data_IF_896487493055
#
_entry.id   IF_896487493055
#
_cell.length_a   1.000
_cell.length_b   1.000
_cell.length_c   1.000
_cell.angle_alpha   90.00
_cell.angle_beta   90.00
_cell.angle_gamma   90.00
#
_symmetry.space_group_name_H-M   'P 1'
#
loop_
_entity.id
_entity.type
_entity.pdbx_description
1 polymer ?
#
# COMPACT_ATOMS: atom_id res chain seq x y z
N UNK A 1 -14.07 43.16 36.71
CA UNK A 1 -13.56 42.10 36.80
C UNK A 1 -12.58 41.25 35.90
N UNK A 2 -11.04 41.84 36.64
CA UNK A 2 -10.01 41.61 35.94
C UNK A 2 -9.28 39.63 36.07
N UNK A 3 -10.00 38.45 35.06
CA UNK A 3 -9.64 37.12 35.47
C UNK A 3 -8.19 37.08 34.88
N UNK A 4 -7.24 36.77 36.19
CA UNK A 4 -5.93 37.17 36.64
C UNK A 4 -5.93 35.19 35.66
N UNK A 5 -5.79 34.34 34.73
CA UNK A 5 -5.36 33.20 33.86
C UNK A 5 -3.92 33.37 34.55
N UNK A 6 -3.74 32.12 35.67
CA UNK A 6 -2.24 31.72 35.94
C UNK A 6 -1.81 31.02 33.79
N UNK A 7 -0.63 31.88 33.92
CA UNK A 7 0.17 30.69 32.79
C UNK A 7 0.18 29.36 33.30
N UNK A 8 -0.50 28.41 31.97
CA UNK A 8 -0.25 27.23 32.23
C UNK A 8 1.35 26.54 32.22
N UNK A 9 1.58 25.73 33.19
CA UNK A 9 2.64 25.36 32.47
C UNK A 9 2.98 24.17 31.97
N UNK A 10 3.93 24.72 30.55
CA UNK A 10 4.07 23.45 29.52
C UNK A 10 3.90 22.16 29.59
N UNK A 11 3.68 21.35 29.53
CA UNK A 11 4.06 20.14 30.17
C UNK A 11 5.62 19.45 29.77
N UNK A 12 6.34 18.99 30.93
CA UNK A 12 7.63 18.72 30.33
C UNK A 12 7.62 17.39 29.87
N UNK A 13 7.60 17.61 28.42
CA UNK A 13 7.76 16.41 27.70
C UNK A 13 9.05 15.53 28.18
N UNK A 14 8.74 14.08 28.84
CA UNK A 14 9.83 13.45 29.00
C UNK A 14 10.74 12.77 27.86
N UNK A 15 11.57 13.44 27.73
CA UNK A 15 12.73 12.89 26.39
C UNK A 15 12.99 11.82 26.73
N UNK A 16 12.20 11.22 26.16
CA UNK A 16 12.38 9.56 25.82
C UNK A 16 13.71 9.62 24.76
N UNK A 17 14.40 8.77 25.63
CA UNK A 17 15.87 8.21 24.89
C UNK A 17 15.69 7.64 23.74
N UNK A 18 16.67 7.84 22.62
CA UNK A 18 16.20 7.20 21.38
C UNK A 18 16.19 5.63 21.39
N UNK A 19 17.38 5.45 22.59
CA UNK A 19 17.07 3.89 22.74
C UNK A 19 15.75 2.93 23.48
N UNK A 20 14.87 3.67 23.86
CA UNK A 20 13.91 3.27 24.66
C UNK A 20 12.74 3.50 23.56
N UNK A 21 12.57 4.19 22.38
CA UNK A 21 12.11 4.43 21.39
C UNK A 21 12.11 3.05 20.38
N UNK A 22 13.68 2.79 20.21
CA UNK A 22 14.01 1.71 19.46
C UNK A 22 13.72 0.09 20.09
N UNK A 23 13.62 0.54 20.95
CA UNK A 23 13.48 -0.86 22.29
C UNK A 23 11.67 -0.98 22.34
N UNK A 24 10.94 -0.02 22.33
CA UNK A 24 9.93 -0.31 22.41
C UNK A 24 9.29 -0.96 20.61
N UNK A 25 9.94 -0.48 19.75
CA UNK A 25 9.93 -0.51 18.24
C UNK A 25 10.05 -2.04 17.96
N UNK A 26 11.03 -2.57 18.65
CA UNK A 26 11.50 -3.79 18.58
C UNK A 26 10.24 -4.73 19.14
N UNK A 27 10.09 -4.42 20.62
CA UNK A 27 9.22 -5.09 21.22
C UNK A 27 7.58 -5.38 20.13
N UNK A 28 7.34 -4.17 19.65
CA UNK A 28 6.02 -4.27 18.89
C UNK A 28 6.70 -5.01 17.27
N UNK A 29 7.58 -4.81 17.08
CA UNK A 29 8.34 -5.55 15.79
C UNK A 29 8.04 -7.11 16.30
N UNK A 30 8.08 -7.48 17.33
CA UNK A 30 7.53 -9.45 17.86
C UNK A 30 6.97 -9.68 18.20
N UNK A 31 5.92 -8.62 19.22
CA UNK A 31 5.06 -8.89 19.98
C UNK A 31 3.36 -9.75 18.97
N UNK A 32 3.52 -9.71 17.38
CA UNK A 32 2.63 -9.84 16.96
C UNK A 32 2.81 -11.10 16.00
N UNK A 33 3.59 -12.06 16.93
CA UNK A 33 3.88 -13.09 15.83
C UNK A 33 3.27 -14.40 16.64
N UNK A 34 2.79 -14.22 17.71
CA UNK A 34 2.80 -15.81 18.06
C UNK A 34 1.17 -16.14 17.85
N UNK A 35 1.37 -16.83 16.84
CA UNK A 35 0.20 -17.24 16.79
C UNK A 35 0.29 -19.22 17.23
N UNK A 36 -0.55 -19.57 18.45
CA UNK A 36 -0.04 -20.93 18.67
C UNK A 36 -0.66 -21.66 18.17
N UNK A 37 0.17 -23.29 17.39
CA UNK A 37 -0.10 -24.20 16.66
C UNK A 37 0.31 -24.33 15.14
N UNK A 38 1.62 -23.19 14.55
CA UNK A 38 2.27 -23.40 12.99
C UNK A 38 2.94 -24.58 13.90
N UNK A 39 3.59 -25.31 13.82
CA UNK A 39 4.98 -26.51 13.95
C UNK A 39 5.72 -25.51 12.80
N UNK A 40 6.07 -24.77 12.41
CA UNK A 40 6.89 -23.71 11.40
C UNK A 40 8.20 -23.24 12.36
N UNK A 41 8.49 -23.86 13.56
CA UNK A 41 9.51 -23.42 14.19
C UNK A 41 10.88 -22.82 13.28
N UNK A 42 11.14 -21.31 12.32
CA UNK A 42 11.98 -20.54 12.31
C UNK A 42 11.69 -19.33 11.75
N UNK A 43 10.53 -19.02 11.06
CA UNK A 43 10.84 -17.97 10.08
C UNK A 43 10.32 -16.69 10.60
N UNK A 44 9.64 -16.42 12.13
CA UNK A 44 8.59 -15.32 11.78
C UNK A 44 8.83 -15.14 13.28
N UNK A 45 10.15 -14.37 13.45
CA UNK A 45 10.35 -13.60 14.94
C UNK A 45 9.74 -11.81 14.64
N UNK A 46 9.79 -11.63 13.44
CA UNK A 46 9.05 -9.81 12.82
C UNK A 46 7.93 -10.14 12.08
N UNK A 47 6.94 -9.59 12.62
CA UNK A 47 5.52 -9.75 12.11
C UNK A 47 5.53 -8.76 10.66
N UNK A 48 4.60 -9.34 10.16
CA UNK A 48 4.76 -8.61 8.72
C UNK A 48 3.94 -7.14 8.80
N UNK A 49 4.01 -6.50 10.50
CA UNK A 49 3.49 -4.84 10.49
C UNK A 49 4.04 -3.81 10.32
N UNK A 50 3.58 -2.80 10.16
CA UNK A 50 4.23 -1.66 10.31
C UNK A 50 5.45 -1.60 11.09
N UNK A 51 4.97 -1.68 12.42
CA UNK A 51 6.13 -1.81 13.57
C UNK A 51 7.60 -2.71 12.84
N UNK A 52 7.65 -3.63 12.57
CA UNK A 52 9.09 -4.20 12.01
C UNK A 52 9.50 -3.27 10.75
N UNK A 53 9.04 -2.84 9.87
CA UNK A 53 9.20 -1.95 8.38
C UNK A 53 10.20 -0.94 9.34
N UNK A 54 9.50 -0.28 10.30
CA UNK A 54 10.01 0.51 10.98
C UNK A 54 11.66 0.64 11.70
N UNK A 55 11.59 -0.75 12.20
CA UNK A 55 12.23 -1.27 13.39
C UNK A 55 13.89 -1.67 12.12
N UNK A 56 13.42 -2.55 11.22
CA UNK A 56 14.36 -2.53 10.15
C UNK A 56 15.03 -1.74 9.23
N UNK A 57 14.36 -0.23 9.11
CA UNK A 57 14.76 0.77 8.58
C UNK A 57 15.65 1.24 9.31
N UNK A 58 15.38 1.32 11.08
CA UNK A 58 16.24 1.69 12.04
C UNK A 58 17.45 1.11 12.42
N UNK A 59 17.49 -0.15 12.37
CA UNK A 59 18.66 -0.86 12.14
C UNK A 59 19.73 -0.72 11.11
N UNK A 60 18.72 -0.84 9.88
CA UNK A 60 19.75 0.23 8.69
C UNK A 60 20.12 1.42 8.71
N UNK A 61 19.67 2.25 9.44
CA UNK A 61 20.14 3.87 9.17
C UNK A 61 20.67 4.50 10.17
N UNK A 62 20.30 3.67 11.29
CA UNK A 62 20.85 4.21 13.07
C UNK A 62 22.02 3.74 13.24
N UNK A 63 21.65 1.99 13.31
CA UNK A 63 22.71 1.15 13.96
C UNK A 63 23.55 0.75 12.55
N UNK A 64 23.28 1.03 11.71
CA UNK A 64 24.16 0.44 10.50
C UNK A 64 24.42 -1.02 10.51
N UNK A 65 23.41 -1.45 11.03
CA UNK A 65 23.25 -3.39 11.02
C UNK A 65 23.43 -3.44 9.71
N UNK A 66 24.24 -5.11 9.46
CA UNK A 66 24.43 -5.91 8.72
C UNK A 66 23.00 -5.98 8.03
N UNK A 67 23.37 -6.12 6.71
CA UNK A 67 21.98 -6.50 5.58
C UNK A 67 21.19 -8.07 6.38
N UNK A 68 22.14 -8.86 6.29
CA UNK A 68 21.41 -10.22 7.13
C UNK A 68 20.31 -9.70 8.20
N UNK A 69 20.76 -8.93 9.25
CA UNK A 69 19.88 -8.52 10.51
C UNK A 69 18.38 -7.66 10.21
N UNK A 70 18.79 -6.76 9.26
CA UNK A 70 17.80 -5.55 9.14
C UNK A 70 16.80 -6.31 8.07
N UNK A 71 17.76 -7.05 7.22
CA UNK A 71 16.12 -7.75 5.87
C UNK A 71 15.31 -8.79 6.69
N UNK A 72 15.90 -9.39 7.61
CA UNK A 72 14.58 -10.34 8.22
C UNK A 72 13.31 -9.48 9.22
N UNK A 73 13.39 -8.12 9.06
CA UNK A 73 12.70 -7.49 9.70
C UNK A 73 11.33 -6.99 8.61
N UNK A 74 11.77 -7.36 7.07
CA UNK A 74 10.84 -6.92 5.69
C UNK A 74 10.57 -8.20 5.71
N UNK A 75 11.50 -9.08 5.56
CA UNK A 75 11.05 -10.34 4.70
C UNK A 75 9.38 -11.01 4.87
N UNK A 76 8.89 -10.95 6.26
CA UNK A 76 7.65 -12.02 6.08
C UNK A 76 6.61 -10.81 5.81
N UNK A 77 6.93 -9.62 5.72
CA UNK A 77 5.93 -8.82 4.71
C UNK A 77 6.39 -8.85 3.47
N UNK A 78 7.10 -8.76 2.97
CA UNK A 78 7.32 -8.37 1.72
C UNK A 78 6.69 -9.93 0.77
N UNK A 79 7.40 -11.20 1.83
CA UNK A 79 7.05 -12.62 1.08
C UNK A 79 5.46 -12.48 0.67
N UNK A 80 4.68 -11.93 1.97
CA UNK A 80 3.12 -11.97 2.52
C UNK A 80 2.58 -11.55 1.00
N UNK A 81 3.06 -10.24 0.50
CA UNK A 81 3.06 -9.22 -0.24
C UNK A 81 2.88 -10.05 -1.93
N UNK A 82 4.23 -11.29 -1.88
CA UNK A 82 4.19 -11.58 -2.88
C UNK A 82 3.31 -12.57 -3.10
N UNK A 83 2.73 -13.30 -2.45
CA UNK A 83 2.16 -14.11 -1.69
C UNK A 83 0.28 -13.92 -2.58
N UNK A 84 0.22 -13.03 -2.38
CA UNK A 84 -1.04 -12.05 -3.10
C UNK A 84 -0.70 -11.57 -3.96
N UNK A 85 0.02 -12.05 -4.91
CA UNK A 85 0.13 -11.39 -6.10
C UNK A 85 0.22 -12.98 -6.72
N UNK A 86 0.50 -14.10 -6.32
CA UNK A 86 0.47 -15.28 -6.63
C UNK A 86 -0.42 -16.26 -6.34
N UNK A 87 -1.40 -15.43 -5.44
CA UNK A 87 -2.86 -16.35 -5.57
C UNK A 87 -3.78 -16.51 -6.73
N UNK A 88 -4.37 -17.02 -6.74
CA UNK A 88 -5.28 -16.95 -8.37
C UNK A 88 -6.70 -16.09 -8.32
N UNK A 89 -6.25 -15.10 -6.86
CA UNK A 89 -7.49 -14.26 -7.26
C UNK A 89 -6.64 -12.38 -7.60
N UNK A 90 -7.86 -12.08 -8.45
CA UNK A 90 -7.45 -11.36 -9.27
C UNK A 90 -7.55 -9.98 -8.26
N UNK A 91 -8.31 -9.46 -7.34
CA UNK A 91 -8.81 -8.74 -6.65
C UNK A 91 -7.82 -7.72 -5.48
N UNK A 92 -7.26 -8.90 -4.76
CA UNK A 92 -6.19 -8.49 -4.42
C UNK A 92 -4.84 -7.80 -5.25
N UNK A 93 -4.67 -8.03 -6.24
CA UNK A 93 -3.41 -7.72 -7.22
C UNK A 93 -3.09 -6.15 -7.38
N UNK A 94 -3.79 -4.85 -6.96
CA UNK A 94 -3.44 -3.96 -7.29
C UNK A 94 -3.03 -3.31 -5.32
N UNK A 95 -3.44 -3.84 -4.64
CA UNK A 95 -3.30 -3.99 -3.27
C UNK A 95 -2.10 -4.77 -2.58
N UNK A 96 -1.89 -5.57 -3.28
CA UNK A 96 -0.42 -6.46 -3.02
C UNK A 96 0.56 -5.88 -3.52
N UNK A 97 0.46 -5.33 -5.01
CA UNK A 97 1.63 -4.46 -5.88
C UNK A 97 1.90 -3.54 -4.60
N UNK A 98 0.67 -2.39 -4.56
CA UNK A 98 1.20 -1.08 -3.45
C UNK A 98 2.01 -1.23 -2.55
N UNK A 99 1.42 -2.60 -1.50
CA UNK A 99 1.77 -3.26 -0.30
C UNK A 99 3.33 -3.14 -0.32
N UNK A 100 4.04 -4.22 -1.58
CA UNK A 100 4.97 -4.78 -2.05
C UNK A 100 6.07 -3.47 -2.58
N UNK A 101 5.56 -2.21 -3.13
CA UNK A 101 6.39 -1.38 -3.09
C UNK A 101 6.63 -0.40 -2.07
N UNK A 102 5.69 -0.24 -1.07
CA UNK A 102 5.39 0.35 0.16
C UNK A 102 6.96 -0.07 1.09
N UNK A 103 6.52 -1.67 0.94
CA UNK A 103 7.99 -2.39 1.64
C UNK A 103 9.41 -2.29 1.30
N UNK A 104 9.45 -2.47 -0.24
CA UNK A 104 10.62 -2.27 -0.68
C UNK A 104 11.31 -0.59 -0.56
N UNK A 105 10.63 0.62 -0.89
CA UNK A 105 11.15 2.17 -0.70
C UNK A 105 11.54 1.56 0.85
N UNK A 106 11.09 0.67 1.93
CA UNK A 106 10.74 0.91 3.75
C UNK A 106 12.33 0.61 3.23
N UNK A 107 12.45 -0.76 2.76
CA UNK A 107 13.50 -1.92 2.33
C UNK A 107 14.73 -0.95 1.85
N UNK A 108 14.65 0.46 0.94
CA UNK A 108 15.67 1.09 0.63
C UNK A 108 15.87 0.58 -0.80
N UNK A 109 15.06 -0.78 -1.51
CA UNK A 109 14.88 -1.28 -2.83
C UNK A 109 14.21 -0.73 -3.77
N UNK A 110 14.84 1.36 -4.17
CA UNK A 110 14.23 1.90 -4.62
C UNK A 110 13.48 1.69 -5.90
N UNK A 111 14.91 0.81 -7.07
CA UNK A 111 14.63 0.67 -7.88
C UNK A 111 13.16 -0.30 -8.01
N UNK A 112 13.27 -1.54 -7.30
CA UNK A 112 12.58 -2.66 -7.42
C UNK A 112 10.86 -1.94 -7.04
N UNK A 113 10.84 -1.02 -6.01
CA UNK A 113 9.81 -0.55 -5.61
C UNK A 113 9.37 0.58 -6.94
N UNK A 114 10.07 1.45 -7.46
CA UNK A 114 9.84 2.29 -8.79
C UNK A 114 9.27 1.31 -9.58
N UNK A 115 9.85 -0.11 -9.95
CA UNK A 115 8.58 -0.50 -11.35
C UNK A 115 7.43 -1.34 -10.75
N UNK A 116 7.33 -1.70 -10.00
CA UNK A 116 6.13 -2.02 -9.39
C UNK A 116 5.18 -0.54 -9.37
N UNK A 117 5.60 0.35 -8.84
CA UNK A 117 4.90 1.72 -8.79
C UNK A 117 4.72 2.44 -10.47
N UNK A 118 4.97 2.04 -11.01
CA UNK A 118 5.07 1.85 -13.17
C UNK A 118 4.03 1.17 -13.25
N UNK A 119 4.08 -0.05 -13.24
CA UNK A 119 3.55 -0.88 -13.59
C UNK A 119 1.73 -0.52 -13.03
N UNK A 120 1.70 -0.26 -11.60
CA UNK A 120 0.26 0.70 -11.10
C UNK A 120 0.18 1.53 -11.96
N UNK A 121 1.00 2.65 -11.99
CA UNK A 121 0.39 4.34 -12.72
C UNK A 121 0.12 3.84 -14.40
N UNK A 122 0.56 2.73 -14.59
CA UNK A 122 1.02 2.72 -16.28
C UNK A 122 -1.02 2.07 -16.32
N UNK A 123 -1.51 1.52 -15.67
CA UNK A 123 -3.10 1.09 -15.94
C UNK A 123 -3.87 2.62 -15.73
N UNK A 124 -3.38 3.59 -15.02
CA UNK A 124 -4.16 4.76 -15.01
C UNK A 124 -3.64 5.45 -15.84
N UNK A 125 -2.45 5.80 -16.30
CA UNK A 125 -2.63 6.45 -17.94
C UNK A 125 -3.41 6.03 -18.96
N UNK A 126 -3.70 4.24 -18.91
CA UNK A 126 -4.33 3.91 -20.27
C UNK A 126 -6.15 3.83 -19.71
N UNK A 127 -6.70 4.30 -18.35
CA UNK A 127 -7.63 4.66 -17.97
C UNK A 127 -7.98 6.15 -18.29
N UNK A 128 -7.23 6.95 -18.09
CA UNK A 128 -7.52 8.56 -18.31
C UNK A 128 -7.95 8.52 -20.25
N UNK A 129 -6.70 7.64 -20.82
CA UNK A 129 -6.30 7.96 -22.31
C UNK A 129 -8.22 7.51 -23.03
N UNK A 130 -8.54 6.13 -21.88
CA UNK A 130 -9.59 5.49 -22.73
C UNK A 130 -10.90 6.82 -22.10
N UNK A 131 -10.67 7.14 -20.91
CA UNK A 131 -11.91 8.15 -20.24
C UNK A 131 -11.72 9.39 -21.52
N UNK A 132 -10.94 10.28 -22.05
CA UNK A 132 -10.81 11.23 -22.74
C UNK A 132 -10.98 10.81 -24.37
N UNK A 133 -11.13 9.50 -24.96
CA UNK A 133 -11.24 8.79 -25.88
C UNK A 133 -12.94 8.69 -26.08
N UNK A 134 -13.38 8.53 -24.79
CA UNK A 134 -15.53 8.32 -25.17
C UNK A 134 -15.89 9.43 -24.67
N UNK A 135 -15.56 10.77 -23.81
CA UNK A 135 -15.61 12.15 -23.47
C UNK A 135 -15.78 12.56 -24.70
N UNK A 136 -14.96 12.36 -25.88
CA UNK A 136 -15.03 12.97 -27.73
C UNK A 136 -16.10 12.65 -28.05
N UNK A 137 -16.25 11.31 -27.87
CA UNK A 137 -17.15 10.39 -28.80
C UNK A 137 -18.40 10.93 -28.88
N UNK A 138 -19.31 11.55 -27.29
CA UNK A 138 -20.32 11.93 -26.54
C UNK A 138 -20.57 13.18 -27.23
N UNK A 139 -19.56 14.30 -27.60
CA UNK A 139 -19.61 15.27 -27.89
C UNK A 139 -20.11 15.11 -29.28
N UNK A 140 -20.03 14.30 -30.70
CA UNK A 140 -20.28 14.38 -31.77
C UNK A 140 -21.72 14.22 -31.79
N UNK A 141 -22.21 12.86 -31.17
CA UNK A 141 -23.21 12.88 -31.23
C UNK A 141 -24.69 13.71 -30.81
N UNK A 142 -23.94 14.66 -30.23
CA UNK A 142 -25.01 16.13 -29.73
C UNK A 142 -25.24 17.10 -31.11
N UNK A 143 -24.57 17.44 -31.78
CA UNK A 143 -24.51 18.08 -32.55
C UNK A 143 -24.80 18.33 -34.07
N UNK A 144 -26.03 16.71 -34.34
CA UNK A 144 -26.82 16.28 -35.40
C UNK A 144 -27.81 16.31 -35.22
N UNK A 145 -28.65 16.97 -34.42
CA UNK A 145 -30.04 16.95 -33.78
C UNK A 145 -30.84 17.97 -34.05
N UNK A 146 -30.35 19.26 -34.59
CA UNK A 146 -31.15 20.17 -35.21
C UNK A 146 -30.62 20.78 -36.75
N UNK A 147 -31.41 19.94 -37.21
CA UNK A 147 -31.48 20.01 -38.80
C UNK A 147 -33.15 20.51 -38.99
N UNK A 148 -34.13 21.39 -38.61
CA UNK A 148 -35.48 21.33 -39.40
C UNK A 148 -35.40 21.15 -40.46
N UNK A 149 -36.24 20.05 -41.11
CA UNK A 149 -36.83 20.01 -42.54
C UNK A 149 -38.40 20.17 -41.53
N UNK A 150 -38.80 21.44 -41.21
CA UNK A 150 -40.33 21.86 -41.77
C UNK A 150 -41.00 21.16 -42.53
N UNK A 151 -41.97 20.21 -42.83
CA UNK A 151 -43.18 20.04 -43.62
C UNK A 151 -44.53 19.57 -43.15
N UNK A 152 -45.36 20.34 -42.77
CA UNK A 152 -46.36 20.09 -42.13
C UNK A 152 -47.35 18.12 -42.53
N UNK A 153 -48.31 18.52 -41.00
CA UNK A 153 -49.42 18.26 -42.04
C UNK A 153 -50.27 18.41 -39.99
N UNK A 154 -51.55 19.09 -40.84
CA UNK A 154 -52.75 19.02 -39.85
C UNK A 154 -52.92 18.58 -38.40
N UNK A 155 -53.15 19.04 -37.46
CA UNK A 155 -54.18 18.33 -36.34
C UNK A 155 -55.65 18.81 -36.22
N UNK A 156 -56.78 18.30 -36.24
CA UNK A 156 -57.96 18.58 -36.09
C UNK A 156 -57.76 17.94 -34.16
N UNK A 157 -58.74 19.04 -33.99
CA UNK A 157 -59.01 19.28 -32.27
C UNK A 157 -59.92 17.77 -32.07
N UNK A 158 -59.69 17.17 -31.03
CA UNK A 158 -60.64 17.08 -29.78
C UNK A 158 -60.12 16.39 -28.81
N UNK A 159 -61.03 16.75 -27.47
CA UNK A 159 -60.68 17.01 -26.22
C UNK A 159 -60.81 16.40 -24.74
N UNK A 160 -60.06 16.53 -24.09
CA UNK A 160 -60.34 15.85 -22.63
C UNK A 160 -60.14 14.67 -22.11
N UNK A 161 -59.89 14.02 -20.93
CA UNK A 161 -59.75 14.29 -19.41
C UNK A 161 -58.58 13.43 -19.19
N UNK A 162 -58.12 13.48 -18.15
CA UNK A 162 -58.33 13.13 -16.94
C UNK A 162 -56.86 13.56 -15.93
N UNK A 163 -56.95 14.65 -14.98
CA UNK A 163 -55.84 14.72 -14.31
C UNK A 163 -55.87 13.88 -13.13
N UNK A 164 -54.40 12.75 -12.92
CA UNK A 164 -54.62 12.12 -11.74
C UNK A 164 -53.52 12.90 -11.00
N UNK A 165 -53.40 13.93 -9.70
CA UNK A 165 -52.35 14.22 -9.11
C UNK A 165 -51.80 13.01 -8.50
N UNK A 166 -50.58 12.38 -8.80
CA UNK A 166 -49.70 12.04 -7.45
C UNK A 166 -48.18 12.92 -6.78
N UNK A 167 -48.74 13.01 -5.54
CA UNK A 167 -48.47 13.95 -4.49
C UNK A 167 -46.70 12.97 -4.32
N UNK A 168 -45.75 13.66 -4.27
CA UNK A 168 -44.17 13.76 -3.73
C UNK A 168 -43.90 12.06 -2.68
N UNK A 169 -42.70 12.14 -2.82
CA UNK A 169 -41.67 11.71 -2.24
C UNK A 169 -40.16 11.91 -2.48
N UNK A 170 -39.96 13.11 -1.40
CA UNK A 170 -38.69 13.49 -1.62
C UNK A 170 -37.74 12.44 -1.23
N UNK A 171 -36.13 12.12 -2.07
CA UNK A 171 -35.24 11.20 -1.71
C UNK A 171 -34.43 11.94 -1.42
N UNK A 172 -34.08 11.95 -0.07
CA UNK A 172 -33.15 12.50 0.89
C UNK A 172 -31.30 12.13 0.12
N UNK A 173 -30.73 13.09 -0.03
CA UNK A 173 -29.31 12.51 -0.42
C UNK A 173 -28.61 11.83 1.16
N UNK A 174 -28.16 10.53 1.11
CA UNK A 174 -27.49 10.15 1.78
C UNK A 174 -25.61 10.78 1.36
N UNK A 175 -25.53 11.58 2.35
CA UNK A 175 -23.74 11.63 2.85
C UNK A 175 -23.69 11.10 3.63
N UNK A 176 -22.53 10.19 2.52
CA UNK A 176 -21.83 8.92 3.48
C UNK A 176 -20.39 9.51 4.47
N UNK A 177 -21.03 10.77 5.46
CA UNK A 177 -19.69 11.31 6.63
C UNK A 177 -19.28 10.04 6.87
N UNK A 178 -18.05 9.64 6.44
CA UNK A 178 -16.97 8.76 6.97
C UNK A 178 -15.77 9.20 7.69
N UNK A 179 -16.07 9.86 8.93
CA UNK A 179 -15.55 10.84 9.98
C UNK A 179 -15.01 9.55 10.92
N UNK A 180 -13.72 8.99 10.60
CA UNK A 180 -13.38 8.43 11.39
C UNK A 180 -12.51 8.77 12.43
N UNK A 181 -13.42 9.54 13.37
CA UNK A 181 -13.01 10.28 14.44
C UNK A 181 -12.53 9.24 15.71
N UNK A 182 -10.94 9.79 15.48
CA UNK A 182 -10.07 8.75 16.68
C UNK A 182 -10.02 9.63 17.80
N UNK A 183 -10.65 8.74 18.82
CA UNK A 183 -10.96 9.70 19.83
C UNK A 183 -9.83 9.07 21.32
N UNK A 184 -9.03 10.12 21.38
CA UNK A 184 -7.79 9.71 22.55
C UNK A 184 -8.47 8.93 23.51
N UNK A 185 -8.44 7.67 23.54
CA UNK A 185 -8.16 7.32 24.76
C UNK A 185 -7.31 7.60 26.16
N UNK A 186 -8.10 7.74 27.43
CA UNK A 186 -7.28 8.08 28.87
C UNK A 186 -6.83 7.23 28.75
N UNK A 187 -5.69 7.57 29.35
CA UNK A 187 -4.48 7.02 30.11
C UNK A 187 -4.80 6.45 31.22
N UNK A 188 -5.34 5.45 31.09
CA UNK A 188 -5.30 4.48 32.75
C UNK A 188 -4.08 4.10 32.84
N UNK A 189 -3.76 4.54 34.44
CA UNK A 189 -2.54 5.09 34.96
C UNK A 189 -2.39 3.06 35.54
N UNK A 190 -1.26 2.67 34.90
CA UNK A 190 -0.88 0.96 35.62
C UNK A 190 0.21 1.28 36.33
N UNK A 191 -0.05 1.09 37.90
CA UNK A 191 1.00 0.63 38.60
C UNK A 191 2.02 -0.28 38.18
N UNK A 192 3.24 0.32 39.42
CA UNK A 192 4.60 -0.52 38.95
C UNK A 192 4.58 -1.98 39.16
N UNK A 193 5.07 -2.49 38.34
CA UNK A 193 5.69 -4.05 38.84
C UNK A 193 6.99 -3.99 37.92
N UNK A 194 7.98 -3.81 38.98
CA UNK A 194 9.70 -4.16 39.00
C UNK A 194 9.59 -6.08 38.93
N UNK A 195 10.01 -6.59 38.33
CA UNK A 195 10.45 -7.18 38.22
C UNK A 195 11.85 -7.98 37.02
N UNK A 196 13.11 -8.73 37.63
CA UNK A 196 13.98 -9.55 37.04
C UNK A 196 13.92 -10.29 35.58
N UNK A 197 14.86 -9.33 34.93
CA UNK A 197 15.72 -10.07 33.82
C UNK A 197 16.80 -10.61 34.07
N UNK A 198 16.46 -12.07 34.06
CA UNK A 198 17.76 -12.66 34.42
C UNK A 198 18.29 -13.21 33.15
N UNK A 199 19.74 -13.06 33.49
CA UNK A 199 20.85 -13.07 32.27
C UNK A 199 20.71 -14.55 31.80
N UNK A 200 20.13 -15.01 30.42
CA UNK A 200 20.08 -16.27 29.86
C UNK A 200 21.34 -16.80 28.99
N UNK A 201 22.48 -17.26 29.98
CA UNK A 201 23.63 -17.94 29.03
C UNK A 201 23.02 -19.37 27.99
N UNK A 202 23.54 -18.93 26.84
CA UNK A 202 23.44 -20.06 26.26
C UNK A 202 24.25 -21.22 26.47
N UNK A 203 24.21 -22.57 26.52
CA UNK A 203 24.95 -23.63 26.60
C UNK A 203 24.37 -24.97 26.40
N UNK A 204 24.72 -26.04 25.61
CA UNK A 204 24.88 -26.35 24.39
C UNK A 204 23.58 -28.03 24.35
N UNK A 205 23.27 -28.02 23.27
CA UNK A 205 22.79 -29.41 22.59
C UNK A 205 22.64 -30.80 23.45
N UNK A 206 21.02 -31.11 23.29
CA UNK A 206 20.48 -32.81 23.18
C UNK A 206 19.92 -33.37 22.45
N UNK A 207 20.65 -34.28 21.82
CA UNK A 207 20.29 -35.28 20.73
C UNK A 207 18.77 -35.79 21.20
N UNK A 208 17.39 -35.51 20.09
CA UNK A 208 16.66 -36.51 19.82
C UNK A 208 16.54 -36.86 18.70
N UNK A 209 16.98 -37.32 17.76
CA UNK A 209 16.46 -38.57 16.86
C UNK A 209 15.16 -38.90 16.77
N UNK A 210 14.35 -38.63 16.43
CA UNK A 210 12.87 -39.07 15.83
C UNK A 210 13.39 -39.26 14.36
N UNK A 211 12.49 -40.70 14.33
CA UNK A 211 12.38 -40.95 12.73
C UNK A 211 11.14 -41.12 12.36
N UNK A 212 10.61 -40.69 11.24
CA UNK A 212 9.28 -40.74 10.83
C UNK A 212 9.19 -41.53 10.19
N UNK A 213 7.71 -42.53 10.33
CA UNK A 213 7.45 -43.57 9.77
C UNK A 213 7.26 -43.41 8.37
N UNK A 214 7.28 -44.56 7.29
CA UNK A 214 7.06 -44.76 6.16
C UNK A 214 5.42 -44.52 5.74
N UNK A 215 4.85 -43.17 5.34
CA UNK A 215 3.44 -43.66 4.50
C UNK A 215 3.77 -44.54 3.33
N UNK A 216 3.18 -45.28 2.97
CA UNK A 216 2.97 -46.28 1.48
C UNK A 216 2.32 -45.50 0.44
N UNK A 217 2.54 -45.21 -0.27
CA UNK A 217 1.72 -45.95 -1.50
C UNK A 217 0.63 -44.97 -2.21
N UNK A 218 0.62 -43.69 -2.29
CA UNK A 218 -0.99 -43.36 -3.21
C UNK A 218 0.22 -42.91 -4.59
N UNK A 219 -0.43 -43.59 -5.94
CA UNK A 219 0.27 -43.87 -7.62
C UNK A 219 -0.49 -42.28 -7.53
N UNK A 220 -0.11 -41.48 -7.01
CA UNK A 220 -0.60 -39.60 -7.96
C UNK A 220 0.21 -39.63 -9.08
N UNK A 221 -0.08 -40.14 -10.02
CA UNK A 221 0.66 -39.64 -11.20
C UNK A 221 0.71 -38.08 -11.01
N UNK A 222 2.17 -37.79 -11.23
CA UNK A 222 3.06 -36.48 -10.98
C UNK A 222 2.65 -35.75 -12.21
N UNK A 223 1.23 -34.61 -12.47
CA UNK A 223 1.28 -34.25 -13.67
C UNK A 223 1.92 -33.18 -13.41
N UNK A 224 3.43 -33.29 -13.39
CA UNK A 224 4.87 -32.22 -14.15
C UNK A 224 3.96 -31.27 -15.07
N UNK A 225 3.34 -30.19 -14.58
CA UNK A 225 2.89 -28.82 -15.46
C UNK A 225 4.19 -28.05 -15.48
N UNK A 226 4.37 -28.46 -16.79
CA UNK A 226 5.35 -27.58 -17.68
C UNK A 226 5.29 -26.16 -17.56
N UNK A 227 6.52 -25.76 -16.13
CA UNK A 227 6.36 -24.88 -15.71
C UNK A 227 6.81 -24.11 -16.96
N UNK A 228 5.91 -23.08 -17.51
CA UNK A 228 6.75 -22.66 -18.85
C UNK A 228 7.32 -21.26 -18.25
N UNK A 229 8.71 -20.98 -18.01
CA UNK A 229 9.43 -20.14 -17.14
C UNK A 229 9.22 -18.73 -18.00
N UNK A 230 8.10 -18.51 -19.09
CA UNK A 230 7.95 -16.99 -19.53
C UNK A 230 6.19 -17.32 -19.45
N UNK A 231 5.77 -17.67 -18.33
CA UNK A 231 4.52 -17.30 -18.61
C UNK A 231 4.11 -16.13 -17.68
N UNK A 232 3.50 -15.16 -18.34
CA UNK A 232 3.16 -13.95 -18.12
C UNK A 232 2.03 -14.06 -16.51
N UNK A 233 2.41 -13.16 -15.51
CA UNK A 233 1.67 -13.21 -14.60
C UNK A 233 0.34 -12.43 -14.90
N UNK A 234 -0.60 -13.24 -14.70
CA UNK A 234 -1.82 -12.06 -15.24
C UNK A 234 -2.37 -11.51 -14.09
N UNK A 235 -1.68 -10.28 -13.86
CA UNK A 235 -1.74 -9.48 -12.88
C UNK A 235 -3.41 -8.72 -13.27
N UNK A 236 -4.00 -8.77 -12.68
CA UNK A 236 -5.82 -7.81 -12.62
C UNK A 236 -5.39 -6.56 -11.82
N UNK A 237 -4.91 -5.67 -12.45
CA UNK A 237 -5.00 -4.16 -12.23
C UNK A 237 -6.10 -3.90 -12.27
N UNK A 238 -6.96 -3.41 -11.62
CA UNK A 238 -8.08 -2.62 -11.60
C UNK A 238 -7.62 -0.89 -11.71
N UNK A 239 -8.18 -0.74 -12.81
CA UNK A 239 -7.88 0.72 -13.75
C UNK A 239 -8.50 1.86 -12.38
N UNK A 240 -9.61 1.43 -11.77
CA UNK A 240 -10.17 2.35 -10.89
C UNK A 240 -10.21 1.83 -9.17
N UNK A 241 -8.99 1.58 -9.16
CA UNK A 241 -8.94 0.97 -7.35
C UNK A 241 -7.46 2.03 -6.98
N UNK A 242 -7.45 3.24 -7.91
CA UNK A 242 -6.04 3.99 -7.74
C UNK A 242 -6.57 4.67 -6.62
N UNK A 243 -6.30 4.15 -5.34
CA UNK A 243 -6.49 4.36 -3.88
C UNK A 243 -5.45 5.76 -3.58
N UNK A 244 -4.96 6.23 -4.35
CA UNK A 244 -3.76 7.38 -4.42
C UNK A 244 -4.10 8.80 -4.33
N UNK A 245 -5.08 8.85 -3.28
CA UNK A 245 -5.49 10.21 -2.73
C UNK A 245 -4.77 11.28 -2.31
N UNK A 246 -4.27 12.41 -2.04
CA UNK A 246 -3.59 13.35 -1.74
C UNK A 246 -3.43 13.14 -0.37
N UNK A 247 -2.66 12.92 0.84
CA UNK A 247 -3.52 12.67 2.02
C UNK A 247 -3.68 14.50 2.73
N UNK A 248 -2.73 15.49 1.90
CA UNK A 248 -3.28 16.82 1.90
C UNK A 248 -4.73 17.59 1.58
N UNK A 249 -5.04 16.86 0.38
CA UNK A 249 -6.17 17.76 0.31
C UNK A 249 -7.22 16.48 -0.57
N UNK A 250 -6.84 15.65 -0.35
CA UNK A 250 -8.40 14.26 -0.79
C UNK A 250 -8.19 14.30 -2.49
N UNK A 251 -7.96 14.44 -3.24
CA UNK A 251 -7.94 14.55 -4.22
C UNK A 251 -6.65 13.62 -5.11
N UNK A 252 -7.47 12.85 -6.01
CA UNK A 252 -6.70 11.64 -6.63
C UNK A 252 -5.29 12.34 -7.50
N UNK A 253 -4.69 11.55 -8.09
CA UNK A 253 -3.64 11.43 -9.11
C UNK A 253 -3.79 11.91 -10.13
N UNK A 254 -5.06 11.60 -10.65
CA UNK A 254 -5.40 12.24 -12.26
C UNK A 254 -5.92 13.51 -12.12
N UNK A 255 -6.51 14.10 -10.84
CA UNK A 255 -6.97 15.92 -11.08
C UNK A 255 -5.93 16.63 -11.00
N UNK A 256 -4.75 16.16 -9.93
CA UNK A 256 -3.17 16.73 -9.80
C UNK A 256 -2.54 16.80 -10.91
N UNK A 257 -2.51 15.70 -11.12
CA UNK A 257 -1.90 15.74 -12.51
C UNK A 257 -0.44 15.03 -11.84
N UNK A 258 -0.03 14.79 -10.45
CA UNK A 258 1.10 14.58 -10.02
C UNK A 258 1.02 14.12 -8.25
N UNK A 259 1.92 13.18 -8.08
CA UNK A 259 1.66 12.24 -6.86
C UNK A 259 3.22 12.27 -6.59
N UNK A 260 3.58 11.96 -5.70
CA UNK A 260 4.81 12.13 -4.53
C UNK A 260 4.57 11.38 -3.26
N UNK A 261 5.06 10.39 -3.03
CA UNK A 261 4.86 9.22 -1.91
C UNK A 261 6.46 9.26 -1.16
N UNK A 262 6.40 9.20 0.51
CA UNK A 262 6.69 9.17 1.27
C UNK A 262 7.53 8.09 1.73
N UNK A 263 8.77 8.32 1.43
CA UNK A 263 9.87 6.65 1.54
C UNK A 263 9.58 5.99 3.26
N UNK A 264 9.38 6.82 4.14
CA UNK A 264 9.32 6.31 5.59
C UNK A 264 7.61 6.33 6.10
N UNK A 265 6.82 6.80 5.71
CA UNK A 265 5.46 7.23 6.30
C UNK A 265 5.02 5.57 5.59
N UNK A 266 3.96 5.27 6.18
CA UNK A 266 3.24 4.13 5.67
C UNK A 266 1.98 4.80 4.96
N UNK A 267 2.40 4.76 3.54
CA UNK A 267 1.15 4.46 2.64
C UNK A 267 0.72 6.02 2.78
N UNK A 268 1.80 7.02 2.62
CA UNK A 268 1.64 8.71 2.76
C UNK A 268 1.85 9.41 1.06
N UNK A 269 1.20 10.10 0.73
CA UNK A 269 1.04 10.32 -0.98
C UNK A 269 0.95 12.04 -0.89
N UNK A 270 1.07 12.61 -1.18
CA UNK A 270 0.83 13.90 -1.52
C UNK A 270 1.25 14.68 -3.14
N UNK A 271 0.32 15.64 -3.71
CA UNK A 271 0.45 16.26 -4.81
C UNK A 271 1.32 17.46 -4.59
N UNK A 272 2.14 17.89 -5.77
CA UNK A 272 3.39 18.71 -5.69
C UNK A 272 2.90 19.90 -4.37
N UNK A 273 1.99 20.61 -4.44
CA UNK A 273 1.47 21.44 -3.52
C UNK A 273 1.15 21.12 -2.31
N UNK A 274 0.92 19.95 -1.77
CA UNK A 274 0.55 20.01 -0.45
C UNK A 274 1.90 19.27 0.08
N UNK A 275 2.60 18.75 -0.77
CA UNK A 275 4.30 18.41 -0.75
C UNK A 275 5.25 19.49 0.37
N UNK A 276 4.70 20.79 -1.10
CA UNK A 276 5.07 21.89 -0.48
C UNK A 276 5.34 22.53 0.88
N UNK A 277 3.45 22.37 0.85
CA UNK A 277 2.98 22.40 2.20
C UNK A 277 3.67 21.93 3.73
N UNK A 278 3.72 20.58 3.38
CA UNK A 278 4.05 19.57 3.99
C UNK A 278 5.87 19.79 4.60
N UNK A 279 6.52 20.07 3.36
CA UNK A 279 7.88 20.39 3.82
C UNK A 279 8.22 21.91 4.40
N UNK A 280 7.44 22.86 4.32
CA UNK A 280 6.66 23.80 5.04
C UNK A 280 6.45 23.62 6.38
N UNK A 281 5.64 22.75 6.61
CA UNK A 281 4.85 22.95 7.73
C UNK A 281 4.06 23.74 8.27
N UNK A 282 3.28 24.01 6.99
CA UNK A 282 2.24 24.53 6.96
C UNK A 282 0.73 23.92 6.31
N UNK A 283 0.61 22.68 6.27
CA UNK A 283 -0.68 21.63 6.51
C UNK A 283 -0.98 21.64 7.22
N UNK A 284 -2.48 22.02 7.21
CA UNK A 284 -3.29 21.84 8.55
C UNK A 284 -3.55 20.72 9.42
N UNK A 285 -3.32 19.38 8.69
CA UNK A 285 -2.88 18.29 9.60
C UNK A 285 -1.61 17.91 9.23
N UNK A 286 -0.37 17.75 9.73
CA UNK A 286 0.62 17.31 9.87
C UNK A 286 0.63 15.78 9.97
N UNK A 287 1.03 15.01 8.86
CA UNK A 287 1.02 13.61 8.44
C UNK A 287 2.17 12.99 8.15
N UNK A 288 3.57 14.07 7.95
CA UNK A 288 4.98 13.64 7.69
C UNK A 288 5.51 14.06 8.29
N UNK A 289 6.82 13.75 8.63
CA UNK A 289 7.66 14.83 8.77
C UNK A 289 8.66 15.70 7.15
N UNK A 290 8.65 16.95 7.77
CA UNK A 290 9.14 17.97 6.68
C UNK A 290 10.76 17.21 5.74
N UNK A 291 11.47 16.78 6.70
CA UNK A 291 12.56 15.73 6.38
C UNK A 291 12.87 14.61 5.58
N UNK A 292 11.45 14.21 5.69
CA UNK A 292 11.15 12.95 4.75
C UNK A 292 11.91 12.77 3.02
N UNK A 293 12.12 11.84 2.77
CA UNK A 293 12.33 11.72 1.31
C UNK A 293 11.23 11.22 0.84
N UNK A 294 11.35 11.96 -0.57
CA UNK A 294 10.13 11.78 -1.48
C UNK A 294 10.55 11.59 -2.44
N UNK A 295 9.37 10.85 -3.14
CA UNK A 295 9.70 9.79 -4.92
C UNK A 295 8.83 10.44 -5.37
N UNK A 296 9.23 11.04 -6.64
CA UNK A 296 7.96 11.59 -7.73
C UNK A 296 7.60 9.75 -8.19
N UNK A 297 5.81 9.58 -8.20
CA UNK A 297 5.22 8.18 -8.35
C UNK A 297 4.66 8.62 -9.46
N UNK A 298 3.83 10.01 -10.01
CA UNK A 298 3.43 10.28 -10.77
C UNK A 298 3.64 11.95 -11.61
N UNK A 299 3.37 12.03 -12.73
CA UNK A 299 3.42 11.10 -13.72
C UNK A 299 4.54 10.83 -13.58
N UNK A 300 4.66 9.23 -14.48
CA UNK A 300 5.97 8.63 -14.88
C UNK A 300 7.16 9.05 -15.32
N UNK A 301 8.14 9.19 -15.15
CA UNK A 301 9.50 9.70 -16.21
C UNK A 301 9.17 8.89 -16.99
N UNK A 302 9.30 8.79 -18.46
CA UNK A 302 9.26 8.05 -19.20
C UNK A 302 10.70 7.23 -19.60
N UNK A 303 11.65 7.78 -19.58
CA UNK A 303 13.04 7.32 -19.81
C UNK A 303 13.19 6.78 -18.24
N UNK A 304 12.82 6.37 -17.35
CA UNK A 304 12.53 5.34 -16.50
C UNK A 304 11.91 4.50 -16.82
N UNK A 305 10.75 5.10 -17.66
CA UNK A 305 9.32 3.74 -17.49
C UNK A 305 10.40 2.28 -18.92
N UNK A 306 10.71 3.38 -19.63
CA UNK A 306 11.68 2.15 -20.92
C UNK A 306 12.80 1.35 -19.80
N UNK A 307 13.42 2.07 -19.40
CA UNK A 307 14.60 1.22 -18.76
C UNK A 307 14.40 0.15 -18.14
N UNK A 308 13.06 0.39 -17.15
CA UNK A 308 12.00 -0.82 -16.36
C UNK A 308 11.77 -1.66 -16.78
N UNK A 309 11.05 -1.35 -17.99
CA UNK A 309 9.98 -2.38 -19.18
C UNK A 309 11.36 -3.48 -19.92
N UNK A 310 12.65 -2.68 -20.09
CA UNK A 310 13.30 -3.59 -20.54
C UNK A 310 14.29 -4.48 -19.68
N UNK A 311 14.26 -3.82 -18.44
CA UNK A 311 15.15 -4.86 -17.40
C UNK A 311 13.90 -5.70 -16.44
N UNK A 312 13.10 -5.43 -16.69
CA UNK A 312 11.27 -6.12 -15.70
C UNK A 312 10.62 -6.64 -16.31
N UNK A 313 10.00 -5.81 -17.62
CA UNK A 313 8.65 -5.93 -18.70
C UNK A 313 9.29 -7.03 -19.70
N UNK A 314 7.49 -6.85 -20.30
CA UNK A 314 8.16 -7.94 -21.65
C UNK A 314 7.36 -7.25 -22.52
N UNK A 315 8.26 -7.14 -23.86
CA UNK A 315 8.69 -7.02 -24.83
C UNK A 315 7.92 -5.29 -25.16
N UNK A 316 8.80 -4.69 -23.95
CA UNK A 316 8.91 -3.29 -24.12
C UNK A 316 7.64 -2.42 -23.14
N UNK A 317 6.68 -3.51 -22.47
CA UNK A 317 5.51 -3.08 -22.25
C UNK A 317 5.87 -3.25 -20.58
N UNK A 318 5.19 -2.34 -19.30
CA UNK A 318 5.27 -2.36 -18.34
C UNK A 318 4.52 -3.65 -17.18
N UNK A 319 4.96 -4.85 -17.48
CA UNK A 319 4.31 -5.94 -16.99
C UNK A 319 5.42 -6.77 -15.89
N UNK A 320 4.70 -6.97 -14.70
CA UNK A 320 5.42 -7.55 -14.05
C UNK A 320 6.06 -9.17 -14.70
N UNK A 321 7.07 -9.55 -15.01
CA UNK A 321 7.24 -10.95 -15.17
C UNK A 321 6.95 -11.68 -14.00
N UNK A 322 6.66 -12.96 -14.01
CA UNK A 322 6.78 -14.00 -13.19
C UNK A 322 7.80 -14.44 -12.56
N UNK A 323 8.89 -15.12 -13.40
CA UNK A 323 10.42 -14.78 -13.15
C UNK A 323 11.01 -13.97 -12.39
N UNK A 324 10.78 -12.66 -12.54
CA UNK A 324 11.43 -11.76 -11.59
C UNK A 324 10.80 -11.37 -10.31
N UNK A 325 9.33 -11.72 -10.14
CA UNK A 325 8.89 -11.92 -8.24
C UNK A 325 9.34 -13.23 -8.09
N UNK A 326 9.69 -14.51 -8.99
CA UNK A 326 10.41 -15.67 -8.02
C UNK A 326 12.07 -15.09 -7.54
N UNK A 327 12.53 -14.70 -8.58
CA UNK A 327 13.74 -14.20 -8.17
C UNK A 327 14.07 -13.03 -7.00
N UNK A 328 13.00 -12.74 -6.80
CA UNK A 328 12.79 -11.40 -5.63
C UNK A 328 12.33 -11.83 -4.46
N UNK A 329 11.70 -13.32 -4.81
CA UNK A 329 11.18 -13.86 -3.47
C UNK A 329 12.37 -14.78 -3.13
N UNK A 330 13.12 -15.02 -3.97
CA UNK A 330 14.67 -16.14 -3.32
C UNK A 330 15.21 -15.40 -3.22
N UNK A 331 15.15 -14.09 -3.57
CA UNK A 331 16.21 -13.26 -3.14
C UNK A 331 16.09 -13.05 -1.12
N UNK A 332 15.03 -12.84 -1.06
CA UNK A 332 14.29 -12.39 -0.28
C UNK A 332 14.19 -14.16 1.26
N UNK A 333 14.40 -15.03 0.50
CA UNK A 333 14.28 -16.13 1.10
C UNK A 333 15.66 -16.71 1.40
N UNK A 334 16.77 -16.26 0.90
CA UNK A 334 18.05 -16.94 0.85
C UNK A 334 18.95 -16.03 2.15
N UNK A 335 18.35 -14.88 2.10
CA UNK A 335 18.97 -13.84 2.83
C UNK A 335 20.28 -13.24 2.41
N UNK A 336 20.77 -12.52 3.19
CA UNK A 336 22.19 -11.84 2.53
C UNK A 336 23.05 -12.75 2.67
N UNK A 337 23.27 -13.96 2.85
CA UNK A 337 24.69 -14.83 3.24
C UNK A 337 25.47 -14.70 1.97
N UNK A 338 25.45 -14.23 0.79
CA UNK A 338 26.31 -14.29 -0.52
C UNK A 338 26.46 -13.02 -0.87
N UNK A 339 26.35 -11.76 -0.44
CA UNK A 339 26.29 -10.16 -1.35
C UNK A 339 27.23 -9.57 -0.11
#
# INVERSE_FOLDING_TARGET
>A
MKTNFAPLSSPKTAHIRPNDAALKLKQLALAVAYVSGSDEDLFAYYTPGYPSLLYGRWLREYEKAKPSVWRECFRARILEQMNGLDDDDPTNDTWACRRLAISLFQANDVRRASAIVAVLFKTLEEYIAGKQHNESKDEVVGEVAERDDEESAHIDELPNETAVRIVTEDKEAAADDNTNTWTNGEQTEVSDMQDNVQDGTFGPEDNLSRRPQSIQGGDERDERQDINPHRKLALHLNSDAWCYSCDGCGYDAEDKGNMWFCDICFDIAFCSDCLEKAKAVTLEVRRCSPKHTWHQVWPLDEAKVLEMAEEYGMGGKVHLKKEWLQELRNEWLRGTENT
#
